data_IF_854409065317
#
_entry.id   IF_854409065317
#
_cell.length_a   1.000
_cell.length_b   1.000
_cell.length_c   1.000
_cell.angle_alpha   90.00
_cell.angle_beta   90.00
_cell.angle_gamma   90.00
#
_symmetry.space_group_name_H-M   'P 1'
#
loop_
_entity.id
_entity.type
_entity.pdbx_description
1 polymer ?
#
# COMPACT_ATOMS: atom_id res chain seq x y z
N UNK A 1 7.12 2.42 45.70
CA UNK A 1 7.39 1.50 44.76
C UNK A 1 6.35 0.77 43.60
N UNK A 2 5.32 1.33 43.53
CA UNK A 2 3.57 0.57 42.93
C UNK A 2 3.32 1.31 41.51
N UNK A 3 3.70 2.84 41.77
CA UNK A 3 3.05 3.61 40.51
C UNK A 3 4.36 3.38 39.53
N UNK A 4 5.66 3.19 39.53
CA UNK A 4 6.66 2.73 38.51
C UNK A 4 6.11 1.79 37.51
N UNK A 5 6.18 0.64 38.07
CA UNK A 5 5.28 -0.73 37.20
C UNK A 5 3.83 -0.22 35.94
N UNK A 6 3.03 0.50 36.92
CA UNK A 6 1.93 1.17 36.09
C UNK A 6 2.27 1.72 34.57
N UNK A 7 3.53 2.76 35.19
CA UNK A 7 3.87 3.62 33.93
C UNK A 7 4.80 2.65 33.43
N UNK A 8 5.80 2.04 33.24
CA UNK A 8 6.31 0.72 32.01
C UNK A 8 5.39 -0.10 31.41
N UNK A 9 3.73 -0.12 31.88
CA UNK A 9 3.19 -0.99 31.23
C UNK A 9 2.51 -0.12 30.21
N UNK A 10 2.16 0.93 30.37
CA UNK A 10 1.46 1.95 30.17
C UNK A 10 2.12 2.52 28.68
N UNK A 11 3.65 2.96 28.77
CA UNK A 11 4.74 3.16 27.72
C UNK A 11 4.60 2.23 26.44
N UNK A 12 4.48 0.53 27.07
CA UNK A 12 4.60 -0.71 26.20
C UNK A 12 3.63 -0.51 25.42
N UNK A 13 2.26 -0.24 26.36
CA UNK A 13 1.19 -0.66 25.08
C UNK A 13 1.60 0.76 23.88
N UNK A 14 1.55 1.74 24.26
CA UNK A 14 1.56 2.84 22.74
C UNK A 14 2.63 2.67 22.41
N UNK A 15 4.03 1.68 22.44
CA UNK A 15 4.80 1.84 21.74
C UNK A 15 4.18 0.25 20.62
N UNK A 16 3.56 -0.47 21.06
CA UNK A 16 2.86 -1.72 20.28
C UNK A 16 1.88 -1.12 18.87
N UNK A 17 1.16 0.08 19.33
CA UNK A 17 0.34 0.44 18.38
C UNK A 17 1.07 1.72 17.36
N UNK A 18 2.23 2.03 17.88
CA UNK A 18 3.28 2.64 16.76
C UNK A 18 3.39 1.99 15.71
N UNK A 19 3.83 0.66 16.07
CA UNK A 19 4.58 -0.07 15.41
C UNK A 19 3.53 -0.83 14.01
N UNK A 20 2.12 -0.76 14.26
CA UNK A 20 0.97 -1.30 13.34
C UNK A 20 0.70 -0.33 12.17
N UNK A 21 1.21 0.79 12.23
CA UNK A 21 1.02 1.67 11.04
C UNK A 21 2.12 1.91 9.79
N UNK A 22 2.42 0.63 9.99
CA UNK A 22 3.54 0.19 8.30
C UNK A 22 2.65 -0.91 7.79
N UNK A 23 1.63 -1.08 6.80
CA UNK A 23 0.59 -1.78 6.16
C UNK A 23 0.99 -0.86 4.86
N UNK A 24 2.29 -0.75 4.58
CA UNK A 24 3.19 -0.43 3.37
C UNK A 24 2.15 0.10 2.11
N UNK A 25 2.32 1.40 2.09
CA UNK A 25 1.98 2.04 1.01
C UNK A 25 3.31 2.11 0.22
N UNK A 26 3.35 1.13 0.02
CA UNK A 26 4.78 0.84 -1.97
C UNK A 26 4.20 2.55 -2.14
N UNK A 27 5.23 3.26 -1.90
CA UNK A 27 5.48 4.90 -2.51
C UNK A 27 5.91 4.40 -3.99
N UNK A 28 5.42 3.86 -5.13
CA UNK A 28 5.04 3.61 -6.54
C UNK A 28 5.65 5.07 -6.58
N UNK A 29 6.70 5.99 -7.66
CA UNK A 29 6.39 6.71 -8.03
C UNK A 29 5.22 6.93 -9.03
N UNK A 30 4.48 8.41 -9.20
CA UNK A 30 3.67 8.93 -9.91
C UNK A 30 3.87 8.32 -11.09
N UNK A 31 2.67 7.03 -11.28
CA UNK A 31 2.70 6.15 -12.35
C UNK A 31 1.46 6.89 -13.22
N UNK A 32 1.65 7.54 -14.38
CA UNK A 32 0.45 7.29 -15.37
C UNK A 32 -0.13 6.48 -16.03
N UNK A 33 -1.06 6.49 -15.03
CA UNK A 33 -2.33 5.27 -15.15
C UNK A 33 -3.51 5.70 -16.04
N UNK A 34 -4.08 5.12 -16.81
CA UNK A 34 -5.28 4.88 -17.93
C UNK A 34 -6.27 4.88 -16.43
N UNK A 35 -7.38 5.83 -17.25
CA UNK A 35 -8.21 5.36 -16.43
C UNK A 35 -8.96 4.43 -16.97
N UNK A 36 -9.17 3.52 -17.93
CA UNK A 36 -9.74 2.08 -18.36
C UNK A 36 -8.90 1.10 -17.51
N UNK A 37 -9.80 -0.03 -17.07
CA UNK A 37 -10.44 -1.11 -16.42
C UNK A 37 -10.26 -2.14 -17.89
N UNK A 38 -9.10 -2.71 -17.98
CA UNK A 38 -9.15 -4.03 -19.09
C UNK A 38 -8.86 -5.46 -18.77
N UNK A 39 -9.71 -6.22 -19.36
CA UNK A 39 -10.30 -7.65 -18.92
C UNK A 39 -8.72 -8.72 -18.79
N UNK A 40 -7.88 -8.00 -19.44
CA UNK A 40 -6.75 -9.12 -19.75
C UNK A 40 -5.52 -7.93 -19.71
N UNK A 41 -4.62 -8.20 -19.74
CA UNK A 41 -3.33 -7.48 -19.45
C UNK A 41 -2.39 -7.13 -20.89
N UNK A 42 -2.68 -7.94 -21.88
CA UNK A 42 -2.09 -7.79 -23.36
C UNK A 42 -2.52 -6.42 -23.90
N UNK A 43 -3.44 -5.74 -23.26
CA UNK A 43 -3.80 -4.57 -24.07
C UNK A 43 -3.32 -3.43 -24.05
N UNK A 44 -1.84 -3.83 -23.73
CA UNK A 44 -1.54 -2.04 -23.33
C UNK A 44 -0.59 -1.85 -23.99
N UNK A 45 -0.30 -0.74 -25.01
CA UNK A 45 0.69 0.01 -26.46
C UNK A 45 1.60 0.02 -25.72
N UNK A 46 2.95 -0.33 -26.84
CA UNK A 46 4.30 0.17 -26.61
C UNK A 46 4.38 1.27 -25.20
N UNK A 47 5.59 0.89 -24.56
CA UNK A 47 6.23 1.52 -23.66
C UNK A 47 5.07 1.82 -22.47
N UNK A 48 4.09 1.07 -22.35
CA UNK A 48 3.23 0.67 -21.04
C UNK A 48 3.35 -0.03 -20.85
N UNK A 49 3.10 -0.86 -19.20
CA UNK A 49 2.72 -2.11 -18.42
C UNK A 49 1.48 -2.30 -17.81
N UNK A 50 1.20 -3.42 -17.78
CA UNK A 50 -0.15 -3.70 -17.45
C UNK A 50 0.28 -3.82 -16.09
N UNK A 51 -0.88 -3.39 -15.22
CA UNK A 51 -1.10 -3.71 -13.55
C UNK A 51 -2.43 -3.52 -13.07
N UNK A 52 -2.56 -4.47 -12.19
CA UNK A 52 -3.61 -5.00 -11.52
C UNK A 52 -4.32 -3.75 -11.01
N UNK A 53 -5.88 -3.05 -11.13
CA UNK A 53 -6.55 -2.75 -10.21
C UNK A 53 -6.44 -3.59 -8.90
N UNK A 54 -7.13 -2.11 -8.22
CA UNK A 54 -7.58 -2.86 -6.51
C UNK A 54 -8.32 -3.90 -6.69
N UNK A 55 -7.91 -5.32 -5.79
CA UNK A 55 -8.84 -6.05 -5.57
C UNK A 55 -8.80 -7.29 -6.92
N UNK A 56 -7.43 -7.04 -8.22
CA UNK A 56 -7.63 -7.34 -8.99
C UNK A 56 -8.63 -8.14 -9.78
N UNK A 57 -9.65 -7.20 -9.82
CA UNK A 57 -10.82 -7.40 -11.20
C UNK A 57 -11.01 -7.44 -12.71
N UNK A 58 -9.53 -5.80 -12.53
CA UNK A 58 -8.97 -5.54 -14.00
C UNK A 58 -7.61 -4.92 -13.94
N UNK A 59 -7.43 -5.39 -15.42
CA UNK A 59 -6.06 -5.02 -15.91
C UNK A 59 -5.94 -3.42 -15.72
N UNK A 60 -4.90 -1.90 -15.92
CA UNK A 60 -4.71 -0.64 -16.43
C UNK A 60 -3.27 -0.56 -16.64
N UNK A 61 -3.16 0.11 -18.08
CA UNK A 61 -1.72 0.04 -18.78
C UNK A 61 -1.34 1.49 -17.83
N UNK A 62 -0.21 1.50 -16.96
CA UNK A 62 0.83 2.31 -16.42
C UNK A 62 1.97 2.60 -17.32
N UNK A 63 2.38 4.19 -17.20
CA UNK A 63 3.87 4.15 -17.47
C UNK A 63 4.49 5.31 -16.78
N UNK A 64 5.66 4.96 -16.55
CA UNK A 64 6.64 5.52 -15.46
C UNK A 64 7.26 6.99 -15.63
#
# INVERSE_FOLDING_TARGET
MKFAAIITLTLCILLINAGLTEAAKKSKKPQACWKACYSTADQCPEGFFAKKRMAGFCWTCCRN
#
